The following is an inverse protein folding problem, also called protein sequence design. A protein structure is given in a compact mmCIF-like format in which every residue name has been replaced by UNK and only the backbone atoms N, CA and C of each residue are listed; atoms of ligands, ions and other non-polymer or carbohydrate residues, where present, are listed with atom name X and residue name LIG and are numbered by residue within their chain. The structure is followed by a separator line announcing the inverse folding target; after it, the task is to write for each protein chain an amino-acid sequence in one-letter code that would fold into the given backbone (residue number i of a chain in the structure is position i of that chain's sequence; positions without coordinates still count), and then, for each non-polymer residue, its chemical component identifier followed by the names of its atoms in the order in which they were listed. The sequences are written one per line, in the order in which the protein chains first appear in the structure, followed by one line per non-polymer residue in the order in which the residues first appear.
data_IF_710745018793
#
_entry.id   IF_710745018793
#
_cell.length_a   1.000
_cell.length_b   1.000
_cell.length_c   1.000
_cell.angle_alpha   90.00
_cell.angle_beta   90.00
_cell.angle_gamma   90.00
#
_symmetry.space_group_name_H-M   'P 1'
#
loop_
_entity.id
_entity.type
_entity.pdbx_description
1 polymer ?
#
# COMPACT_ATOMS: atom_id res chain seq x y z
N UNK A 1 13.70 -17.03 7.63
CA UNK A 1 12.37 -15.81 7.38
C UNK A 1 11.56 -16.74 6.56
N UNK A 2 10.37 -16.81 6.64
CA UNK A 2 8.94 -17.17 6.38
C UNK A 2 8.92 -16.51 4.70
N UNK A 3 8.67 -17.48 3.95
CA UNK A 3 8.03 -17.36 2.67
C UNK A 3 7.14 -16.22 2.66
N UNK A 4 6.10 -16.07 3.31
CA UNK A 4 5.12 -14.92 3.36
C UNK A 4 5.07 -13.24 3.77
N UNK A 5 6.47 -13.79 4.83
CA UNK A 5 6.93 -12.82 5.71
C UNK A 5 8.19 -12.11 4.94
N UNK A 6 8.88 -12.55 4.05
CA UNK A 6 10.11 -12.21 2.68
C UNK A 6 8.96 -11.43 1.73
N UNK A 7 7.96 -11.61 1.33
CA UNK A 7 6.94 -11.06 0.20
C UNK A 7 6.48 -9.81 0.66
N UNK A 8 5.97 -9.80 2.19
CA UNK A 8 5.69 -8.69 2.74
C UNK A 8 6.07 -7.53 2.68
N UNK A 9 7.61 -8.01 3.20
CA UNK A 9 8.66 -7.21 3.11
C UNK A 9 9.37 -6.61 2.30
N UNK A 10 9.48 -7.29 0.96
CA UNK A 10 9.54 -6.86 -0.19
C UNK A 10 8.60 -6.16 -0.58
N UNK A 11 7.82 -6.21 -0.67
CA UNK A 11 6.35 -5.40 -0.97
C UNK A 11 6.23 -3.99 -0.48
N UNK A 12 7.12 -3.67 1.04
CA UNK A 12 6.73 -2.75 2.07
C UNK A 12 7.85 -1.54 1.87
N UNK A 13 9.65 -2.70 1.36
CA UNK A 13 10.85 -1.92 1.00
C UNK A 13 10.38 -1.29 -0.63
N UNK A 14 9.30 -1.46 -1.92
CA UNK A 14 9.44 -1.10 -2.46
C UNK A 14 8.57 0.08 -2.87
N UNK A 15 7.45 -0.25 -1.66
CA UNK A 15 6.97 1.07 -1.31
C UNK A 15 7.22 2.40 -0.51
N UNK A 16 8.20 1.57 0.38
CA UNK A 16 8.89 2.82 0.68
C UNK A 16 10.39 3.59 -0.29
N UNK A 17 10.58 2.30 -1.34
CA UNK A 17 11.17 2.91 -2.35
C UNK A 17 10.59 4.17 -2.76
N UNK A 18 9.27 3.99 -2.97
CA UNK A 18 8.47 4.55 -3.82
C UNK A 18 7.96 5.81 -3.18
N UNK A 19 8.30 6.36 -2.22
CA UNK A 19 7.99 7.42 -1.33
C UNK A 19 9.00 8.06 -1.16
N UNK A 20 9.79 7.52 -0.74
CA UNK A 20 10.96 7.91 -0.92
C UNK A 20 12.04 8.78 -2.10
N UNK A 21 11.72 8.32 -3.88
CA UNK A 21 11.65 8.98 -4.62
C UNK A 21 11.00 10.18 -4.97
N UNK A 22 9.73 10.55 -4.26
CA UNK A 22 8.90 11.18 -4.33
C UNK A 22 9.76 12.21 -3.38
N UNK A 23 9.95 11.78 -2.24
CA UNK A 23 10.56 13.07 -0.88
C UNK A 23 11.89 13.28 -1.60
N UNK A 24 12.57 12.71 -2.48
CA UNK A 24 14.05 12.95 -3.20
C UNK A 24 13.65 14.09 -3.86
N UNK A 25 12.40 13.67 -5.46
CA UNK A 25 12.38 14.85 -6.33
C UNK A 25 11.68 16.51 -5.48
N UNK A 26 10.72 16.50 -4.20
CA UNK A 26 10.18 17.43 -3.50
C UNK A 26 11.72 18.07 -3.10
N UNK A 27 12.42 17.42 -2.54
CA UNK A 27 13.55 18.34 -2.21
C UNK A 27 14.06 18.56 -3.16
N UNK A 28 14.94 17.94 -4.21
CA UNK A 28 15.40 18.80 -5.30
C UNK A 28 14.56 19.85 -6.14
N UNK A 29 13.41 20.00 -6.21
CA UNK A 29 12.62 20.90 -6.71
C UNK A 29 12.76 22.36 -5.32
N UNK A 30 12.80 21.78 -4.33
CA UNK A 30 12.78 22.77 -2.67
C UNK A 30 14.23 23.40 -2.93
N UNK A 31 15.34 22.55 -3.93
CA UNK A 31 16.77 23.46 -3.35
C UNK A 31 17.11 22.48 -2.32
N UNK A 32 16.80 21.48 -1.81
CA UNK A 32 17.11 20.87 -0.26
C UNK A 32 18.18 19.95 -0.56
N UNK A 33 19.69 19.90 -1.30
CA UNK A 33 19.95 19.29 -2.06
C UNK A 33 20.47 17.95 -0.88
N UNK A 34 21.12 18.57 0.51
CA UNK A 34 20.96 17.15 1.77
C UNK A 34 20.23 16.06 1.71
N UNK A 35 18.93 16.89 2.29
CA UNK A 35 17.67 15.83 1.85
C UNK A 35 17.26 14.99 0.77
N UNK A 36 17.55 15.80 -0.33
CA UNK A 36 17.46 15.01 -1.41
C UNK A 36 18.15 13.90 -1.73
N UNK A 37 19.53 14.37 -1.54
CA UNK A 37 20.69 13.13 -1.43
C UNK A 37 20.05 11.77 -0.22
N UNK A 38 19.84 12.29 0.65
CA UNK A 38 19.51 11.26 1.92
C UNK A 38 18.20 10.62 0.77
N UNK A 39 17.12 11.10 0.79
CA UNK A 39 16.17 10.27 0.45
C UNK A 39 16.18 9.69 -1.28
N UNK A 40 16.83 9.72 -1.60
CA UNK A 40 17.53 8.90 -3.17
C UNK A 40 18.39 7.82 -2.87
N UNK A 41 19.43 8.23 -1.40
CA UNK A 41 20.17 6.72 -0.74
C UNK A 41 19.12 6.09 -0.30
N UNK A 42 18.03 6.57 0.74
CA UNK A 42 17.04 5.59 0.99
C UNK A 42 16.03 4.79 -0.15
N UNK A 43 16.28 5.24 -1.40
CA UNK A 43 15.15 5.05 -2.17
C UNK A 43 16.01 3.60 -3.41
N UNK A 44 17.51 3.75 -2.98
CA UNK A 44 18.67 3.19 -3.45
C UNK A 44 18.73 1.39 -2.83
N UNK A 45 18.53 2.00 -1.53
CA UNK A 45 18.93 0.42 -0.50
C UNK A 45 17.72 -0.09 -0.37
N UNK A 46 16.46 0.72 -0.45
CA UNK A 46 15.09 -0.01 0.13
C UNK A 46 14.91 -1.19 -1.56
N UNK A 47 14.95 -0.66 -2.63
CA UNK A 47 15.09 -1.53 -3.74
C UNK A 47 16.35 -2.09 -4.06
N UNK A 48 17.33 -2.11 -3.53
CA UNK A 48 17.99 -3.28 -3.41
C UNK A 48 18.11 -4.36 -2.43
N UNK A 49 17.62 -4.34 -1.26
CA UNK A 49 17.28 -5.12 0.11
C UNK A 49 15.88 -5.81 -0.64
N UNK A 50 15.00 -4.90 -1.11
CA UNK A 50 13.38 -6.10 -1.79
C UNK A 50 14.05 -6.75 -2.88
N UNK A 51 14.95 -6.53 -3.50
CA UNK A 51 15.77 -7.62 -4.43
C UNK A 51 16.70 -8.81 -4.17
N UNK A 52 16.85 -8.68 -2.54
CA UNK A 52 17.61 -9.65 -2.27
C UNK A 52 16.79 -10.34 -1.46
N UNK A 53 15.81 -9.79 -0.67
CA UNK A 53 14.98 -10.28 -0.22
C UNK A 53 13.85 -10.95 -0.89
N UNK A 54 13.86 -10.70 -2.20
CA UNK A 54 12.81 -11.62 -3.23
C UNK A 54 13.25 -12.27 -3.93
N UNK A 55 14.11 -13.66 -4.11
CA UNK A 55 14.51 -14.52 -5.24
C UNK A 55 13.34 -14.22 -6.10
N UNK A 56 14.19 -14.03 -8.14
CA UNK A 56 13.80 -14.08 -8.90
C UNK A 56 12.46 -15.26 -9.26
N UNK A 57 12.59 -16.42 -8.49
CA UNK A 57 11.17 -17.26 -9.49
C UNK A 57 9.93 -16.87 -8.49
N UNK A 58 9.87 -15.95 -7.85
CA UNK A 58 8.41 -15.87 -6.88
C UNK A 58 7.39 -14.57 -7.27
N UNK A 59 8.01 -14.06 -8.49
CA UNK A 59 7.27 -12.96 -9.63
C UNK A 59 5.61 -12.68 -8.91
N UNK A 60 4.84 -13.75 -8.78
CA UNK A 60 3.45 -13.76 -8.48
C UNK A 60 3.30 -13.20 -7.00
N UNK A 61 3.89 -13.60 -6.25
CA UNK A 61 3.48 -13.75 -4.51
C UNK A 61 3.99 -12.56 -4.22
N UNK A 62 3.69 -11.06 -5.27
CA UNK A 62 3.88 -9.63 -4.81
C UNK A 62 2.07 -9.16 -5.01
N UNK A 63 1.55 -9.97 -5.61
CA UNK A 63 0.24 -9.07 -6.27
C UNK A 63 -0.67 -8.61 -4.52
N UNK A 64 -1.31 -7.77 -4.59
CA UNK A 64 -1.75 -7.39 -3.55
C UNK A 64 -3.39 -7.97 -3.95
N UNK A 65 -4.50 -8.20 -2.95
CA UNK A 65 -5.30 -8.98 -3.49
C UNK A 65 -6.63 -7.98 -2.46
N UNK A 66 -7.76 -7.66 -3.64
CA UNK A 66 -8.32 -7.10 -2.36
C UNK A 66 -9.38 -8.17 -2.18
N UNK A 67 -9.74 -8.26 -1.18
CA UNK A 67 -10.58 -9.78 -0.81
C UNK A 67 -12.07 -9.01 -0.24
N UNK A 68 -13.30 -9.18 -0.49
CA UNK A 68 -14.55 -8.43 0.24
C UNK A 68 -15.67 -9.81 0.12
N UNK A 69 -16.12 -9.48 1.04
CA UNK A 69 -17.78 -10.60 1.38
C UNK A 69 -18.66 -10.17 0.42
N UNK A 70 -18.89 -11.44 -0.91
CA UNK A 70 -19.91 -11.10 -1.91
C UNK A 70 -19.41 -10.68 -3.16
N UNK A 71 -18.14 -10.26 -3.10
CA UNK A 71 -17.75 -10.20 -4.60
C UNK A 71 -16.50 -11.01 -4.94
N UNK A 72 -16.08 -11.25 -6.36
CA UNK A 72 -15.23 -11.63 -6.66
C UNK A 72 -13.55 -10.86 -6.22
N UNK A 73 -12.59 -11.66 -5.83
CA UNK A 73 -11.39 -11.31 -5.20
C UNK A 73 -10.70 -10.15 -6.57
N UNK A 74 -10.04 -8.81 -5.98
CA UNK A 74 -9.57 -7.96 -7.14
C UNK A 74 -7.57 -8.08 -7.02
N UNK A 75 -6.97 -8.21 -7.86
CA UNK A 75 -5.44 -7.83 -8.07
C UNK A 75 -5.40 -6.48 -7.99
N UNK A 76 -4.97 -6.06 -7.36
CA UNK A 76 -4.04 -4.08 -7.37
C UNK A 76 -2.38 -4.70 -7.34
N UNK A 77 -1.89 -3.64 -7.99
CA UNK A 77 -0.46 -3.07 -7.72
C UNK A 77 -0.08 -2.37 -6.48
N UNK A 78 -0.60 -1.70 -5.92
CA UNK A 78 -0.42 -1.10 -4.42
C UNK A 78 -1.47 -0.83 -3.72
N UNK A 79 -1.37 0.19 -3.03
CA UNK A 79 -2.33 0.96 -1.86
C UNK A 79 -3.52 1.71 -2.97
N UNK A 80 -2.89 2.84 -3.69
CA UNK A 80 -3.94 3.48 -4.52
C UNK A 80 -4.86 2.77 -5.47
N UNK A 81 -4.42 1.70 -6.16
CA UNK A 81 -5.07 0.91 -6.78
C UNK A 81 -6.70 0.17 -6.57
N UNK A 82 -6.03 -0.26 -5.18
CA UNK A 82 -6.66 -1.01 -4.53
C UNK A 82 -8.35 -0.29 -3.46
N UNK A 83 -7.48 0.53 -3.22
CA UNK A 83 -8.50 2.26 -2.75
C UNK A 83 -9.49 2.31 -3.94
N UNK A 84 -8.82 2.78 -4.98
CA UNK A 84 -9.74 3.05 -6.23
C UNK A 84 -10.60 1.72 -7.03
N UNK A 85 -9.87 0.26 -6.64
CA UNK A 85 -11.26 -0.49 -7.30
C UNK A 85 -11.91 -0.67 -6.28
N UNK A 86 -11.53 -0.24 -4.99
CA UNK A 86 -12.78 -0.87 -4.06
C UNK A 86 -13.98 0.46 -4.05
N UNK A 87 -13.23 1.52 -4.14
CA UNK A 87 -14.52 2.80 -4.41
C UNK A 87 -15.06 2.64 -5.63
N UNK A 88 -14.73 2.22 -6.97
CA UNK A 88 -15.44 1.86 -7.98
C UNK A 88 -16.15 0.95 -7.79
N UNK A 89 -15.81 -0.30 -7.37
CA UNK A 89 -16.91 -1.57 -6.75
C UNK A 89 -18.50 -1.07 -6.12
N UNK A 90 -17.78 0.06 -5.01
CA UNK A 90 -18.86 0.60 -3.80
C UNK A 90 -19.79 1.69 -5.18
N UNK A 91 -19.29 2.31 -6.15
CA UNK A 91 -20.03 3.29 -6.86
C UNK A 91 -20.89 2.21 -7.91
N UNK A 92 -20.08 1.27 -8.69
CA UNK A 92 -21.22 0.42 -8.97
C UNK A 92 -22.27 -0.56 -8.51
N UNK A 93 -22.10 -0.75 -7.11
CA UNK A 93 -23.48 -1.89 -6.44
C UNK A 93 -24.25 -0.99 -5.99
N UNK A 94 -24.41 0.26 -6.28
CA UNK A 94 -25.89 0.76 -5.72
C UNK A 94 -26.31 0.89 -4.60
N UNK A 95 -25.41 0.62 -3.74
CA UNK A 95 -25.27 0.82 -1.79
C UNK A 95 -24.99 1.86 -1.94
N UNK A 96 -25.37 2.45 -0.89
CA UNK A 96 -25.08 3.60 0.03
C UNK A 96 -23.98 3.09 1.07
N UNK A 97 -23.05 4.54 1.08
CA UNK A 97 -21.52 3.35 1.44
C UNK A 97 -21.55 3.14 2.84
N UNK A 98 -22.27 3.21 3.74
CA UNK A 98 -22.61 2.81 5.27
C UNK A 98 -22.96 1.28 5.21
N UNK A 99 -23.35 0.91 4.13
CA UNK A 99 -24.02 -0.42 4.21
C UNK A 99 -23.01 -1.32 3.40
N UNK A 100 -21.75 -0.76 2.50
CA UNK A 100 -21.33 -1.41 1.77
C UNK A 100 -19.88 -1.93 2.40
N UNK A 101 -19.52 -3.60 2.42
CA UNK A 101 -18.83 -4.50 3.41
C UNK A 101 -17.65 -3.60 3.52
N UNK A 102 -17.11 -4.07 4.11
CA UNK A 102 -15.36 -3.48 4.23
C UNK A 102 -14.78 -4.37 3.14
N UNK A 103 -13.81 -4.13 2.79
CA UNK A 103 -12.87 -5.15 2.46
C UNK A 103 -11.47 -5.14 2.92
N UNK A 104 -10.39 -6.36 2.67
CA UNK A 104 -9.15 -6.91 3.31
C UNK A 104 -8.39 -6.88 2.23
N UNK A 105 -7.48 -6.19 2.22
CA UNK A 105 -6.20 -6.52 1.57
C UNK A 105 -4.93 -7.40 2.13
N UNK A 106 -4.96 -8.74 1.17
CA UNK A 106 -4.00 -10.20 1.09
C UNK A 106 -2.88 -9.68 0.63
N UNK A 107 -1.78 -9.92 1.14
CA UNK A 107 -0.06 -9.90 0.64
C UNK A 107 0.18 -11.42 0.64
N UNK A 108 0.52 -12.18 -0.29
CA UNK A 108 0.81 -13.91 -0.28
C UNK A 108 -0.24 -14.59 1.00
N UNK A 109 -1.40 -14.43 0.99
CA UNK A 109 -2.50 -15.03 1.64
C UNK A 109 -2.11 -14.57 2.90
N UNK A 110 -1.95 -13.59 3.13
CA UNK A 110 -1.94 -12.87 4.79
C UNK A 110 -2.22 -11.50 4.62
N UNK A 111 -3.73 -11.50 5.32
CA UNK A 111 -4.34 -10.31 5.88
C UNK A 111 -3.21 -8.71 6.46
N UNK A 112 -2.94 -7.92 5.03
CA UNK A 112 -1.96 -6.88 5.82
C UNK A 112 -2.52 -5.87 5.88
N UNK A 113 -3.95 -5.36 5.76
CA UNK A 113 -4.68 -4.17 5.88
C UNK A 113 -6.07 -4.48 5.23
N UNK A 114 -6.81 -3.44 6.00
CA UNK A 114 -8.26 -3.22 6.07
C UNK A 114 -8.34 -1.88 4.92
N UNK A 115 -9.55 -1.85 3.73
CA UNK A 115 -10.16 -0.84 3.06
C UNK A 115 -11.30 -0.22 3.83
N UNK A 116 -11.84 0.54 4.42
CA UNK A 116 -12.85 1.23 5.16
C UNK A 116 -14.17 2.32 4.33
N UNK A 117 -15.06 1.90 4.53
CA UNK A 117 -16.25 2.59 3.79
C UNK A 117 -15.71 3.68 2.65
N UNK A 118 -15.29 4.32 2.78
CA UNK A 118 -14.36 5.93 2.95
C UNK A 118 -13.44 5.75 1.92
N UNK A 119 -12.95 4.27 1.25
CA UNK A 119 -11.37 3.94 0.84
C UNK A 119 -9.98 4.28 1.19
N UNK A 120 -10.15 4.74 2.68
CA UNK A 120 -8.59 4.91 3.36
C UNK A 120 -8.31 3.23 3.63
N UNK A 121 -7.35 3.47 3.43
CA UNK A 121 -6.58 1.48 4.21
C UNK A 121 -5.97 1.84 5.73
N UNK A 122 -6.15 1.27 6.29
CA UNK A 122 -5.45 1.04 7.83
C UNK A 122 -4.71 -0.10 7.75
N UNK A 123 -4.57 -0.30 9.10
CA UNK A 123 -3.90 -1.66 9.61
C UNK A 123 -4.88 -2.41 9.67
N UNK A 124 -4.72 -3.87 10.01
CA UNK A 124 -5.81 -4.46 10.60
C UNK A 124 -5.57 -4.33 11.69
N UNK A 125 -7.01 -4.46 12.12
CA UNK A 125 -7.24 -4.60 13.75
C UNK A 125 -8.66 -3.43 14.32
N UNK A 126 -8.88 -3.49 15.27
CA UNK A 126 -9.42 -2.04 16.05
C UNK A 126 -8.83 -0.35 15.60
N UNK A 127 -9.56 0.01 15.22
CA UNK A 127 -9.37 1.71 14.96
C UNK A 127 -9.52 2.25 16.23
N UNK A 128 -8.24 2.83 16.71
CA UNK A 128 -8.36 4.03 17.61
C UNK A 128 -8.15 5.62 17.46
N UNK A 129 -9.05 6.27 18.09
CA UNK A 129 -8.68 7.58 18.04
C UNK A 129 -6.99 8.03 18.02
N UNK A 130 -6.78 8.72 16.91
CA UNK A 130 -5.38 9.10 16.88
C UNK A 130 -4.92 8.23 16.14
N UNK A 131 -5.18 7.21 15.32
CA UNK A 131 -4.57 6.19 14.06
C UNK A 131 -4.66 7.21 13.12
N UNK A 132 -3.70 6.61 12.25
CA UNK A 132 -3.31 7.39 10.93
C UNK A 132 -3.75 6.12 9.87
N UNK A 133 -4.40 6.48 8.58
CA UNK A 133 -4.10 5.85 7.79
C UNK A 133 -3.43 5.70 7.08
N UNK A 134 -2.45 3.90 6.86
CA UNK A 134 -1.65 3.49 5.85
C UNK A 134 -2.01 4.38 4.37
N UNK A 135 -3.06 4.53 3.91
CA UNK A 135 -3.12 5.32 2.52
C UNK A 135 -4.72 6.17 2.88
N UNK A 136 -4.40 7.50 2.41
CA UNK A 136 -5.67 8.34 2.47
C UNK A 136 -5.65 8.87 1.05
N UNK A 137 -7.00 8.31 0.54
CA UNK A 137 -7.01 8.42 -0.87
C UNK A 137 -8.16 9.80 -0.97
N UNK A 138 -8.07 10.84 0.07
CA UNK A 138 -8.76 12.22 0.52
C UNK A 138 -7.31 13.20 0.00
N UNK A 139 -6.20 12.93 0.63
CA UNK A 139 -5.34 14.01 0.62
C UNK A 139 -3.65 13.11 -0.55
N UNK A 140 -3.83 12.30 -1.36
CA UNK A 140 -2.61 11.20 -1.78
C UNK A 140 -1.61 11.33 -1.24
N UNK A 141 -1.86 10.37 -0.27
CA UNK A 141 -0.51 9.49 0.49
C UNK A 141 0.06 10.67 1.21
N UNK A 142 0.33 9.94 2.42
CA UNK A 142 1.33 9.81 3.45
C UNK A 142 1.13 11.35 4.57
N UNK A 143 -0.23 10.37 5.74
CA UNK A 143 0.26 11.35 6.87
C UNK A 143 1.64 11.88 7.42
N UNK A 144 2.22 12.98 7.25
CA UNK A 144 3.19 13.14 7.79
C UNK A 144 3.75 12.46 8.78
#
# INVERSE_FOLDING_TARGET
MEPDARAILAFLLRDLQHDARQRADRSWHGHKAVMASYWSAVAVYSGHISRVVHRRGSRDRLSMVLRQSGFPDIDARGWAEASRLYCQRRELSDEGASRFPEAHLMLAGKVVARISYNGRIWLPGIWRPGDAPIYDNQHGRFAA
#
